data_IF_375273426563
#
_entry.id   IF_375273426563
#
_cell.length_a   1.000
_cell.length_b   1.000
_cell.length_c   1.000
_cell.angle_alpha   90.00
_cell.angle_beta   90.00
_cell.angle_gamma   90.00
#
_symmetry.space_group_name_H-M   'P 1'
#
loop_
_entity.id
_entity.type
_entity.pdbx_description
1 polymer ?
#
# COMPACT_ATOMS: atom_id res chain seq x y z
N UNK A 1 15.27 -10.51 -10.76
CA UNK A 1 14.58 -9.57 -11.48
C UNK A 1 13.15 -9.30 -10.16
N UNK A 2 12.99 -8.20 -9.65
CA UNK A 2 11.73 -8.34 -8.87
C UNK A 2 11.32 -7.03 -9.15
N UNK A 3 10.26 -7.11 -8.69
CA UNK A 3 9.35 -5.50 -8.81
C UNK A 3 8.64 -5.38 -7.46
N UNK A 4 8.57 -4.27 -7.01
CA UNK A 4 8.25 -3.73 -5.97
C UNK A 4 6.61 -2.86 -6.32
N UNK A 5 5.74 -2.88 -5.67
CA UNK A 5 4.67 -1.71 -5.71
C UNK A 5 4.75 -0.69 -4.28
N UNK A 6 4.35 0.08 -4.45
CA UNK A 6 4.52 0.96 -2.93
C UNK A 6 2.93 1.68 -2.92
N UNK A 7 2.31 2.07 -1.76
CA UNK A 7 1.35 2.72 -1.81
C UNK A 7 1.88 3.47 -0.27
N UNK A 8 1.13 4.95 -0.16
CA UNK A 8 1.18 5.82 1.10
C UNK A 8 -0.09 5.63 2.06
N UNK A 9 0.19 5.26 2.88
CA UNK A 9 -0.62 5.38 4.51
C UNK A 9 -0.31 7.08 5.13
N UNK A 10 -1.87 7.57 5.62
CA UNK A 10 -1.77 8.52 6.28
C UNK A 10 -2.66 8.05 7.57
N UNK A 11 -1.93 9.18 8.81
CA UNK A 11 -2.60 8.77 10.17
C UNK A 11 -3.05 9.91 10.13
N UNK A 12 -4.38 10.55 10.59
CA UNK A 12 -5.25 11.72 11.00
C UNK A 12 -4.71 12.60 9.76
N UNK A 13 -5.02 12.00 8.55
CA UNK A 13 -4.47 13.13 7.41
C UNK A 13 -3.17 13.89 7.53
N UNK A 14 -2.15 13.08 7.77
CA UNK A 14 -0.74 13.13 7.92
C UNK A 14 0.28 11.94 7.46
N UNK A 15 0.79 11.95 6.27
CA UNK A 15 1.55 11.55 6.07
C UNK A 15 2.50 10.32 6.81
N UNK A 16 2.47 9.21 6.76
CA UNK A 16 3.07 8.53 7.96
C UNK A 16 3.62 7.21 7.79
N UNK A 17 3.62 6.98 6.25
CA UNK A 17 4.32 6.10 5.55
C UNK A 17 4.07 5.00 4.40
N UNK A 18 4.60 4.24 3.91
CA UNK A 18 4.22 3.70 2.68
C UNK A 18 4.47 2.17 2.99
N UNK A 19 3.45 1.05 2.86
CA UNK A 19 4.03 -0.18 2.70
C UNK A 19 4.26 -0.92 0.80
N UNK A 20 4.61 -1.82 0.92
CA UNK A 20 4.91 -2.59 0.02
C UNK A 20 5.08 -3.81 -0.43
N UNK A 21 4.50 -4.18 -1.66
CA UNK A 21 4.25 -5.62 -2.46
C UNK A 21 5.50 -5.91 -3.29
N UNK A 22 6.02 -6.82 -2.55
CA UNK A 22 7.28 -7.36 -3.38
C UNK A 22 6.76 -8.74 -4.40
N UNK A 23 7.30 -8.39 -5.27
CA UNK A 23 6.97 -9.67 -6.20
C UNK A 23 7.68 -10.21 -7.89
N UNK A 24 7.71 -10.92 -8.02
CA UNK A 24 8.41 -11.26 -9.53
C UNK A 24 7.90 -10.31 -10.84
N UNK A 25 8.86 -10.04 -11.59
CA UNK A 25 9.20 -8.89 -12.90
C UNK A 25 7.56 -9.43 -13.50
N UNK A 26 6.85 -10.35 -14.04
CA UNK A 26 6.13 -10.57 -14.56
C UNK A 26 4.56 -10.74 -13.31
N UNK A 27 4.02 -9.65 -13.12
CA UNK A 27 2.46 -10.26 -12.01
C UNK A 27 1.59 -9.25 -12.79
N UNK A 28 0.57 -9.62 -12.17
CA UNK A 28 -0.87 -8.60 -12.44
C UNK A 28 -0.90 -7.05 -11.77
N UNK A 29 -0.19 -6.10 -12.38
CA UNK A 29 0.11 -4.88 -12.03
C UNK A 29 -1.24 -4.36 -11.16
N UNK A 30 -2.28 -4.51 -12.59
CA UNK A 30 -3.73 -3.62 -11.58
C UNK A 30 -4.34 -4.17 -10.56
N UNK A 31 -4.23 -5.76 -10.73
CA UNK A 31 -4.83 -6.35 -9.26
C UNK A 31 -4.01 -5.57 -8.15
N UNK A 32 -2.72 -5.44 -8.06
CA UNK A 32 -1.32 -5.36 -7.61
C UNK A 32 -1.50 -3.89 -7.11
N UNK A 33 -1.58 -3.43 -7.88
CA UNK A 33 -1.91 -1.32 -7.50
C UNK A 33 -3.20 -1.67 -6.87
N UNK A 34 -4.22 -2.17 -6.83
CA UNK A 34 -5.61 -2.06 -6.18
C UNK A 34 -5.24 -2.77 -4.69
N UNK A 35 -4.46 -3.98 -4.44
CA UNK A 35 -4.57 -4.15 -3.35
C UNK A 35 -3.85 -3.52 -2.63
N UNK A 36 -2.58 -3.46 -3.25
CA UNK A 36 -1.82 -2.26 -2.18
C UNK A 36 -2.65 -0.80 -1.74
N UNK A 37 -3.60 -0.15 -2.79
CA UNK A 37 -4.51 0.89 -2.20
C UNK A 37 -5.06 0.24 -0.99
N UNK A 38 -5.98 -0.75 -1.35
CA UNK A 38 -6.84 -1.07 -0.22
C UNK A 38 -6.25 -1.63 1.07
N UNK A 39 -5.25 -2.12 1.28
CA UNK A 39 -4.32 -1.82 2.50
C UNK A 39 -4.26 -0.59 2.85
N UNK A 40 -3.60 0.33 2.22
CA UNK A 40 -2.71 1.64 2.90
C UNK A 40 -4.04 2.21 3.47
N UNK A 41 -5.17 2.07 2.56
CA UNK A 41 -6.53 3.03 2.91
C UNK A 41 -6.93 2.44 4.30
N UNK A 42 -7.03 1.05 4.47
CA UNK A 42 -7.64 0.52 5.70
C UNK A 42 -6.24 0.47 6.60
N UNK A 43 -5.06 0.65 6.47
CA UNK A 43 -4.23 0.69 7.90
C UNK A 43 -4.33 2.52 8.09
N UNK A 44 -4.91 2.94 6.81
CA UNK A 44 -4.79 4.68 7.42
C UNK A 44 -6.07 5.04 8.56
N UNK A 45 -7.28 4.06 8.09
CA UNK A 45 -8.48 4.02 9.11
C UNK A 45 -8.17 3.51 10.29
N UNK A 46 -7.83 2.52 10.80
CA UNK A 46 -7.02 1.66 11.44
C UNK A 46 -6.06 2.26 12.32
N UNK A 47 -5.07 2.83 12.07
CA UNK A 47 -4.55 3.48 13.11
C UNK A 47 -4.48 5.14 13.35
N UNK A 48 -5.15 5.67 12.56
CA UNK A 48 -6.62 6.98 12.55
C UNK A 48 -7.68 6.53 14.16
N UNK A 49 -7.89 5.79 14.04
CA UNK A 49 -8.58 5.61 15.37
C UNK A 49 -7.89 5.15 16.50
N UNK A 50 -6.51 5.37 16.78
CA UNK A 50 -6.15 5.73 18.04
C UNK A 50 -5.81 6.79 18.40
#
# INVERSE_FOLDING_TARGET
NCSLVTSEYSIKGKPAGAIGILGPTRMDYPRMISIAEYISDKLSEILSEF
#
